data_IF_087168708879
#
_entry.id   IF_087168708879
#
_cell.length_a   1.000
_cell.length_b   1.000
_cell.length_c   1.000
_cell.angle_alpha   90.00
_cell.angle_beta   90.00
_cell.angle_gamma   90.00
#
_symmetry.space_group_name_H-M   'P 1'
#
loop_
_entity.id
_entity.type
_entity.pdbx_description
1 polymer ?
#
# COMPACT_ATOMS: atom_id res chain seq x y z
N UNK A 1 31.77 -33.66 7.87
CA UNK A 1 30.79 -32.85 8.25
C UNK A 1 31.46 -31.18 7.81
N UNK A 2 32.35 -31.09 7.22
CA UNK A 2 32.75 -29.19 6.36
C UNK A 2 31.82 -29.17 5.05
N UNK A 3 31.39 -29.89 4.68
CA UNK A 3 30.94 -30.26 3.34
C UNK A 3 28.94 -29.44 3.54
N UNK A 4 28.73 -29.54 4.87
CA UNK A 4 27.56 -29.89 4.98
C UNK A 4 27.47 -28.23 5.41
N UNK A 5 27.96 -27.90 6.10
CA UNK A 5 28.66 -26.61 6.76
C UNK A 5 29.29 -25.11 5.19
N UNK A 6 28.97 -25.62 4.81
CA UNK A 6 29.31 -25.11 3.49
C UNK A 6 28.01 -24.79 2.30
N UNK A 7 27.60 -25.83 1.95
CA UNK A 7 26.22 -25.66 1.68
C UNK A 7 25.42 -24.59 2.11
N UNK A 8 24.85 -25.13 3.55
CA UNK A 8 24.31 -24.10 4.47
C UNK A 8 24.20 -22.30 4.18
N UNK A 9 25.95 -22.30 4.24
CA UNK A 9 26.70 -20.96 4.16
C UNK A 9 25.94 -20.29 2.89
N UNK A 10 26.11 -21.11 1.90
CA UNK A 10 25.91 -20.75 0.16
C UNK A 10 24.21 -20.42 0.11
N UNK A 11 23.49 -21.28 1.10
CA UNK A 11 21.75 -21.21 0.83
C UNK A 11 21.89 -20.11 1.58
N UNK A 12 22.22 -19.96 2.81
CA UNK A 12 21.69 -18.61 3.56
C UNK A 12 22.18 -17.18 2.61
N UNK A 13 23.32 -17.35 2.06
CA UNK A 13 23.37 -16.27 1.51
C UNK A 13 22.88 -15.44 0.37
N UNK A 14 22.49 -16.84 -0.65
CA UNK A 14 21.48 -16.64 -1.76
C UNK A 14 20.39 -16.05 -1.21
N UNK A 15 19.44 -16.75 -0.35
CA UNK A 15 18.16 -16.64 0.42
C UNK A 15 18.71 -14.96 1.39
N UNK A 16 19.62 -14.70 1.22
CA UNK A 16 19.48 -13.15 1.72
C UNK A 16 19.80 -12.00 0.61
N UNK A 17 20.55 -12.52 -0.20
CA UNK A 17 20.46 -11.72 -1.47
C UNK A 17 18.77 -11.36 -2.11
N UNK A 18 18.58 -12.67 -2.46
CA UNK A 18 16.94 -12.76 -2.81
C UNK A 18 16.35 -11.71 -2.05
N UNK A 19 16.18 -11.97 -0.54
CA UNK A 19 15.52 -10.95 0.30
C UNK A 19 15.62 -9.98 -0.04
N UNK A 20 16.55 -9.07 -0.31
CA UNK A 20 17.00 -7.66 -0.38
C UNK A 20 16.55 -7.34 -1.46
N UNK A 21 17.05 -8.05 -2.46
CA UNK A 21 16.62 -7.59 -3.76
C UNK A 21 14.96 -7.24 -4.38
N UNK A 22 14.12 -8.52 -3.54
CA UNK A 22 12.87 -8.50 -3.30
C UNK A 22 12.55 -7.66 -2.59
N UNK A 23 13.01 -6.93 -1.75
CA UNK A 23 12.54 -5.98 -0.66
C UNK A 23 12.83 -4.99 -1.49
N UNK A 24 13.58 -4.37 -2.00
CA UNK A 24 14.52 -3.39 -3.01
C UNK A 24 13.12 -3.14 -3.96
N UNK A 25 13.06 -4.00 -4.67
CA UNK A 25 12.30 -4.31 -5.88
C UNK A 25 10.74 -3.82 -5.59
N UNK A 26 10.09 -4.22 -4.51
CA UNK A 26 8.93 -4.09 -3.91
C UNK A 26 8.92 -2.56 -3.56
N UNK A 27 9.88 -1.95 -2.79
CA UNK A 27 9.84 -0.11 -2.44
C UNK A 27 9.67 0.25 -3.69
N UNK A 28 10.53 0.00 -4.79
CA UNK A 28 10.72 0.60 -5.88
C UNK A 28 9.31 0.60 -6.81
N UNK A 29 8.61 -0.46 -6.46
CA UNK A 29 7.21 -0.51 -7.26
C UNK A 29 6.52 0.22 -6.24
N UNK A 30 6.64 0.53 -5.06
CA UNK A 30 5.69 1.01 -4.53
C UNK A 30 6.25 2.80 -4.85
N UNK A 31 7.10 2.99 -4.61
CA UNK A 31 7.67 4.30 -4.67
C UNK A 31 7.18 4.81 -6.32
N UNK A 32 7.09 4.31 -7.42
CA UNK A 32 7.00 4.05 -8.74
C UNK A 32 5.30 4.53 -8.97
N UNK A 33 4.66 3.71 -8.07
CA UNK A 33 3.53 3.30 -8.10
C UNK A 33 2.68 4.99 -7.74
N UNK A 34 3.34 5.38 -6.71
CA UNK A 34 2.75 6.72 -5.78
C UNK A 34 3.24 7.37 -6.94
N UNK A 35 4.14 7.71 -7.51
CA UNK A 35 4.02 8.87 -8.85
C UNK A 35 3.20 8.67 -9.86
N UNK A 36 3.04 7.34 -10.42
CA UNK A 36 2.52 7.32 -11.99
C UNK A 36 1.33 7.21 -11.70
N UNK A 37 0.28 6.83 -10.17
CA UNK A 37 -0.85 6.56 -10.24
C UNK A 37 -1.64 7.82 -10.31
N UNK A 38 -1.59 8.80 -9.86
CA UNK A 38 -1.94 9.94 -9.61
C UNK A 38 -1.40 10.61 -10.70
N UNK A 39 -0.35 10.59 -11.62
CA UNK A 39 -0.13 11.44 -12.77
C UNK A 39 -1.46 10.37 -13.61
N UNK A 40 -1.34 9.35 -14.10
CA UNK A 40 -1.45 8.55 -15.35
C UNK A 40 -3.48 8.28 -14.44
N UNK A 41 -4.24 8.74 -13.19
CA UNK A 41 -5.48 8.61 -13.02
C UNK A 41 -5.79 9.80 -12.74
N UNK A 42 -5.54 10.72 -12.67
CA UNK A 42 -6.27 11.95 -12.25
C UNK A 42 -6.59 12.87 -13.53
N UNK A 43 -5.64 12.97 -14.82
CA UNK A 43 -6.31 13.52 -15.86
C UNK A 43 -7.71 12.69 -16.58
N UNK A 44 -7.77 11.30 -16.51
CA UNK A 44 -8.89 10.89 -17.10
C UNK A 44 -10.20 10.88 -16.08
N UNK A 45 -9.62 10.71 -14.82
CA UNK A 45 -10.61 11.19 -13.57
C UNK A 45 -10.80 12.65 -13.24
N UNK A 46 -10.20 13.54 -13.38
CA UNK A 46 -10.76 14.74 -13.95
C UNK A 46 -11.87 15.39 -15.12
N UNK A 47 -11.25 14.47 -16.55
CA UNK A 47 -12.06 14.86 -17.87
C UNK A 47 -13.51 14.12 -17.71
N UNK A 48 -13.28 13.06 -17.30
CA UNK A 48 -14.56 12.23 -16.99
C UNK A 48 -15.26 11.92 -16.07
N UNK A 49 -15.26 12.77 -14.85
CA UNK A 49 -16.21 12.70 -13.41
C UNK A 49 -16.38 14.48 -13.48
N UNK A 50 -17.44 14.59 -13.91
CA UNK A 50 -18.03 16.14 -13.82
C UNK A 50 -18.34 16.77 -12.62
N UNK A 51 -19.15 15.64 -11.39
CA UNK A 51 -19.43 15.88 -10.16
C UNK A 51 -18.20 15.81 -9.09
N UNK A 52 -18.02 16.46 -8.25
CA UNK A 52 -17.20 16.43 -7.03
C UNK A 52 -17.17 15.16 -6.19
N UNK A 53 -18.23 14.33 -5.82
CA UNK A 53 -18.31 13.63 -4.99
C UNK A 53 -18.18 12.45 -5.90
N UNK A 54 -18.65 12.10 -7.28
CA UNK A 54 -18.59 11.38 -7.46
C UNK A 54 -16.60 10.71 -7.97
N UNK A 55 -16.05 11.83 -8.57
CA UNK A 55 -14.44 11.72 -8.68
C UNK A 55 -13.75 11.37 -7.21
N UNK A 56 -14.07 11.86 -5.96
CA UNK A 56 -13.96 11.60 -5.06
C UNK A 56 -13.69 10.07 -4.95
N UNK A 57 -14.72 9.31 -4.83
CA UNK A 57 -15.50 7.74 -4.63
C UNK A 57 -14.72 7.21 -5.65
N UNK A 58 -14.22 7.45 -6.71
CA UNK A 58 -13.44 7.19 -7.79
C UNK A 58 -12.12 6.87 -7.34
N UNK A 59 -11.69 7.96 -7.31
CA UNK A 59 -9.67 7.87 -6.46
C UNK A 59 -9.98 6.99 -5.43
N UNK A 60 -10.63 7.21 -4.66
CA UNK A 60 -10.81 6.28 -3.22
C UNK A 60 -10.66 4.68 -3.56
N UNK A 61 -11.45 4.53 -4.43
CA UNK A 61 -11.56 2.77 -5.08
C UNK A 61 -10.43 2.85 -5.62
N UNK A 62 -9.85 3.75 -6.48
CA UNK A 62 -8.85 3.26 -7.16
C UNK A 62 -7.33 3.00 -6.47
N UNK A 63 -7.32 3.98 -5.52
CA UNK A 63 -6.21 3.67 -4.40
C UNK A 63 -6.31 2.66 -3.44
N UNK A 64 -7.65 2.15 -3.27
CA UNK A 64 -8.04 1.19 -2.25
C UNK A 64 -7.70 -0.39 -3.21
N UNK A 65 -7.94 -0.17 -4.48
CA UNK A 65 -7.51 -1.60 -5.46
C UNK A 65 -5.68 -1.89 -5.81
N UNK A 66 -5.47 -0.45 -5.75
CA UNK A 66 -3.83 -0.24 -5.96
C UNK A 66 -3.29 -0.93 -4.49
N UNK A 67 -3.46 -0.43 -3.74
CA UNK A 67 -2.99 -0.61 -2.41
C UNK A 67 -3.59 -2.51 -1.78
N UNK A 68 -4.61 -3.31 -2.25
CA UNK A 68 -4.79 -3.91 -1.78
C UNK A 68 -4.04 -4.91 -3.17
N UNK A 69 -3.68 -4.28 -4.41
CA UNK A 69 -2.84 -5.55 -5.47
C UNK A 69 -1.20 -5.13 -4.75
N UNK A 70 -1.11 -4.15 -4.22
CA UNK A 70 0.32 -4.16 -3.28
C UNK A 70 0.33 -5.06 -2.46
N UNK A 71 -0.74 -5.01 -1.68
CA UNK A 71 -0.03 -5.70 -0.28
C UNK A 71 -0.51 -7.56 -0.73
N UNK A 72 -0.86 -7.60 -1.21
CA UNK A 72 -0.75 -9.48 -2.23
C UNK A 72 0.84 -9.49 -2.90
N UNK A 73 0.77 -8.63 -3.71
CA UNK A 73 2.71 -8.57 -4.65
C UNK A 73 3.35 -8.96 -3.06
N UNK A 74 3.04 -8.40 -2.08
CA UNK A 74 4.28 -8.28 -0.60
C UNK A 74 4.08 -10.02 -0.33
N UNK A 75 3.13 -10.63 -0.26
CA UNK A 75 2.51 -11.98 0.19
C UNK A 75 2.87 -12.91 -0.75
N UNK A 76 2.80 -12.99 -2.20
CA UNK A 76 3.46 -13.41 -3.24
C UNK A 76 4.91 -13.65 -3.34
N UNK A 77 5.50 -12.13 -3.36
CA UNK A 77 7.22 -12.25 -3.12
C UNK A 77 7.47 -12.75 -1.88
N UNK A 78 6.31 -13.03 -0.72
CA UNK A 78 7.13 -13.60 0.16
C UNK A 78 7.90 -12.76 1.62
N UNK A 79 7.90 -11.87 1.19
CA UNK A 79 8.44 -10.73 2.17
C UNK A 79 7.46 -10.36 3.29
N UNK A 80 6.32 -10.58 3.36
CA UNK A 80 5.75 -10.78 4.35
C UNK A 80 4.42 -11.10 4.37
N UNK A 81 4.15 -12.12 5.76
CA UNK A 81 3.32 -12.87 5.53
C UNK A 81 2.01 -12.14 6.70
N UNK A 82 0.34 -12.12 6.03
CA UNK A 82 -0.04 -11.46 7.18
C UNK A 82 -1.35 -12.03 7.33
N UNK A 83 -2.08 -11.91 8.24
CA UNK A 83 -3.68 -12.54 8.76
C UNK A 83 -4.33 -11.56 9.60
N UNK A 84 -5.41 -11.49 8.79
CA UNK A 84 -6.78 -10.17 8.95
C UNK A 84 -7.69 -11.05 9.91
N UNK A 85 -7.74 -10.53 11.04
CA UNK A 85 -9.11 -11.22 11.85
C UNK A 85 -10.27 -10.07 12.35
N UNK A 86 -11.69 -10.18 12.53
CA UNK A 86 -12.29 -9.09 12.58
C UNK A 86 -12.55 -8.33 10.99
N UNK A 87 -12.45 -8.86 10.08
CA UNK A 87 -12.60 -8.07 8.94
C UNK A 87 -13.86 -7.24 8.74
N UNK A 88 -15.37 -8.36 9.25
CA UNK A 88 -16.70 -7.61 9.05
C UNK A 88 -16.81 -6.78 9.91
N UNK A 89 -16.53 -6.79 11.07
CA UNK A 89 -16.17 -4.80 11.50
C UNK A 89 -15.98 -3.41 10.98
N UNK A 90 -15.06 -3.78 9.89
CA UNK A 90 -14.63 -2.89 8.95
C UNK A 90 -15.80 -2.51 8.16
N UNK A 91 -16.26 -3.54 7.65
CA UNK A 91 -17.95 -3.67 6.90
C UNK A 91 -18.51 -2.72 7.30
N UNK A 92 -18.17 -1.94 8.08
CA UNK A 92 -19.53 -1.02 8.75
C UNK A 92 -19.72 0.19 8.39
N UNK A 93 -20.86 1.09 7.34
CA UNK A 93 -20.48 2.45 7.02
C UNK A 93 -20.41 3.43 8.53
N UNK A 94 -20.04 4.48 8.58
CA UNK A 94 -19.90 5.56 9.64
C UNK A 94 -19.17 5.02 10.76
N UNK A 95 -17.73 4.25 10.53
CA UNK A 95 -17.35 3.88 11.45
C UNK A 95 -15.87 4.75 11.71
N UNK A 96 -15.53 4.83 12.74
CA UNK A 96 -14.03 5.75 12.86
C UNK A 96 -13.14 4.91 13.62
N UNK A 97 -12.14 4.60 12.75
CA UNK A 97 -11.07 3.47 12.67
C UNK A 97 -9.59 3.92 13.18
N UNK A 98 -9.45 4.40 14.91
CA UNK A 98 -8.33 4.37 15.38
C UNK A 98 -7.45 2.65 15.56
N UNK A 99 -6.04 3.13 14.95
CA UNK A 99 -4.86 2.38 14.93
C UNK A 99 -3.37 2.50 15.57
N UNK A 100 -2.77 2.00 16.16
CA UNK A 100 -1.24 1.95 16.41
C UNK A 100 -0.10 2.01 15.22
N UNK A 101 -0.74 3.09 14.56
CA UNK A 101 0.44 2.66 13.33
C UNK A 101 1.86 3.36 12.87
N UNK A 102 3.09 2.47 13.17
CA UNK A 102 4.17 3.12 13.62
C UNK A 102 4.74 3.01 12.24
N UNK A 103 4.47 2.40 11.64
CA UNK A 103 4.69 2.63 9.97
C UNK A 103 3.63 3.13 8.57
N UNK A 104 4.30 3.92 7.90
CA UNK A 104 3.60 3.97 6.55
C UNK A 104 2.75 2.66 5.80
N UNK A 105 3.29 1.50 5.98
CA UNK A 105 2.70 0.44 5.58
C UNK A 105 1.43 -0.14 6.09
N UNK A 106 1.45 0.71 7.52
CA UNK A 106 0.54 0.04 8.34
C UNK A 106 -1.22 0.50 8.06
N UNK A 107 -0.67 1.86 7.27
CA UNK A 107 -1.57 2.68 6.54
C UNK A 107 -2.27 2.35 5.35
N UNK A 108 -1.15 1.92 4.55
CA UNK A 108 -1.52 0.66 3.49
C UNK A 108 -2.24 -0.26 3.50
N UNK A 109 -2.40 -1.31 4.55
CA UNK A 109 -3.32 -2.12 4.79
C UNK A 109 -4.59 -1.73 5.22
N UNK A 110 -4.58 -0.87 6.11
CA UNK A 110 -5.93 -0.50 6.50
C UNK A 110 -6.56 0.21 5.01
N UNK A 111 -6.58 0.83 4.24
CA UNK A 111 -6.71 1.42 2.62
C UNK A 111 -7.00 -0.08 1.79
N UNK A 112 -5.89 -0.80 2.20
CA UNK A 112 -6.36 -2.07 1.21
C UNK A 112 -7.36 -2.76 1.66
N UNK A 113 -7.95 -3.03 2.72
CA UNK A 113 -8.82 -3.44 3.14
C UNK A 113 -10.31 -2.78 3.25
N UNK A 114 -10.24 -1.70 3.20
CA UNK A 114 -11.48 -0.76 3.25
C UNK A 114 -11.59 0.34 1.89
N UNK A 115 -12.79 0.10 1.40
CA UNK A 115 -12.73 0.48 0.19
C UNK A 115 -12.88 1.78 -0.05
N UNK A 116 -13.84 2.48 1.21
CA UNK A 116 -14.28 3.60 1.29
C UNK A 116 -13.79 4.64 2.73
N UNK A 117 -12.10 4.34 2.63
CA UNK A 117 -11.74 5.17 3.64
C UNK A 117 -11.31 6.49 3.18
N UNK A 118 -11.60 6.92 4.47
CA UNK A 118 -11.17 8.44 4.38
C UNK A 118 -9.98 8.28 5.49
N UNK A 119 -9.21 8.88 5.79
CA UNK A 119 -7.61 9.03 6.55
C UNK A 119 -7.65 11.11 6.79
N UNK A 120 -7.75 11.05 7.98
CA UNK A 120 -7.28 12.03 8.86
C UNK A 120 -6.21 12.63 9.07
N UNK A 121 -5.33 13.38 8.24
CA UNK A 121 -3.80 13.75 8.12
C UNK A 121 -3.66 14.81 9.07
N UNK A 122 -2.70 15.16 9.48
CA UNK A 122 -1.95 16.38 10.13
C UNK A 122 -2.14 17.22 9.24
N UNK A 123 -2.16 18.80 9.53
CA UNK A 123 -2.89 19.62 9.11
C UNK A 123 -1.09 20.02 8.46
N UNK A 124 0.05 19.86 8.28
CA UNK A 124 1.21 19.85 8.32
C UNK A 124 1.68 19.13 6.93
N UNK A 125 1.21 18.32 6.12
CA UNK A 125 1.02 17.10 5.45
C UNK A 125 0.03 17.83 4.21
N UNK A 126 -0.59 18.18 4.65
CA UNK A 126 -1.85 18.90 3.42
C UNK A 126 -1.08 20.19 3.00
N UNK A 127 0.14 20.71 3.78
CA UNK A 127 0.95 21.84 2.97
C UNK A 127 1.90 21.44 1.92
N UNK A 128 1.92 19.97 1.88
CA UNK A 128 2.76 19.96 0.57
C UNK A 128 2.09 19.89 -0.47
N UNK A 129 2.47 20.39 -1.74
CA UNK A 129 1.71 20.52 -2.95
C UNK A 129 1.10 19.01 -3.42
N UNK A 130 2.44 18.34 -3.34
CA UNK A 130 1.90 16.90 -3.75
C UNK A 130 0.67 16.08 -3.43
N UNK A 131 1.09 16.12 -1.79
CA UNK A 131 -0.34 15.41 -0.81
C UNK A 131 -1.68 16.13 -0.88
N UNK A 132 -1.48 17.28 -0.72
CA UNK A 132 -3.18 17.98 -1.32
C UNK A 132 -3.57 17.55 -2.55
N UNK A 133 -3.05 17.35 -3.15
CA UNK A 133 -4.17 16.23 -4.54
C UNK A 133 -4.24 15.29 -4.37
N UNK A 134 -3.93 14.18 -3.47
CA UNK A 134 -3.89 13.00 -3.63
C UNK A 134 -5.12 12.20 -2.18
N UNK A 135 -5.29 13.72 -1.21
CA UNK A 135 -6.05 14.03 -0.01
C UNK A 135 -7.50 14.71 -0.24
#
# INVERSE_FOLDING_TARGET
MGVIKGISSVLEKVNYCWRLFATASVYAVFGVGCVFLPLLAFPPLYLFSRDQYTRQKKTRLLVHWTFRGYVHLLKLVRIMDWEVQGMERLKRPGILVVSNHPTLLDVVFLIAFMPNADCIIKSDIQKNLIMSRIV
#
